data_IF_936783833977
#
_entry.id   IF_936783833977
#
_cell.length_a   1.000
_cell.length_b   1.000
_cell.length_c   1.000
_cell.angle_alpha   90.00
_cell.angle_beta   90.00
_cell.angle_gamma   90.00
#
_symmetry.space_group_name_H-M   'P 1'
#
loop_
_entity.id
_entity.type
_entity.pdbx_description
1 polymer ?
#
# COMPACT_ATOMS: atom_id res chain seq x y z
N UNK A 1 31.24 19.02 0.11
CA UNK A 1 31.25 18.91 0.16
C UNK A 1 30.51 17.84 0.34
N UNK A 2 30.35 17.92 0.42
CA UNK A 2 29.61 17.56 0.44
C UNK A 2 29.05 17.81 -0.51
N UNK A 3 28.83 17.86 -0.41
CA UNK A 3 28.38 17.11 -0.88
C UNK A 3 28.22 16.40 -1.17
N UNK A 4 28.60 16.49 -1.35
CA UNK A 4 28.37 16.19 -2.06
C UNK A 4 27.68 14.28 -2.07
N UNK A 5 27.87 14.80 -1.65
CA UNK A 5 26.93 13.84 -1.45
C UNK A 5 25.34 13.64 -1.33
N UNK A 6 24.78 14.02 -1.47
CA UNK A 6 24.10 14.52 -1.43
C UNK A 6 23.93 14.24 -2.45
N UNK A 7 24.26 14.56 -3.40
CA UNK A 7 23.55 14.40 -4.47
C UNK A 7 23.54 13.62 -4.77
N UNK A 8 23.81 13.04 -5.01
CA UNK A 8 23.71 12.42 -5.64
C UNK A 8 22.95 11.47 -5.74
N UNK A 9 21.99 11.37 -5.73
CA UNK A 9 21.52 10.94 -5.77
C UNK A 9 20.41 11.13 -6.01
N UNK A 10 20.69 11.60 -6.42
CA UNK A 10 19.10 11.85 -6.77
C UNK A 10 19.39 12.20 -7.25
N UNK A 11 20.01 12.09 -7.81
CA UNK A 11 19.65 12.27 -8.99
C UNK A 11 19.88 11.07 -9.74
N UNK A 12 19.10 9.91 -9.43
CA UNK A 12 18.72 8.83 -10.42
C UNK A 12 17.71 9.80 -10.95
N UNK A 13 18.00 8.93 -12.33
CA UNK A 13 16.56 9.64 -12.78
C UNK A 13 15.40 8.73 -12.33
N UNK A 14 14.49 9.62 -12.34
CA UNK A 14 13.19 8.99 -12.33
C UNK A 14 13.06 8.08 -12.97
N UNK A 15 12.81 6.76 -12.72
CA UNK A 15 12.09 5.68 -13.58
C UNK A 15 10.14 6.26 -13.77
N UNK A 16 9.99 5.92 -14.65
CA UNK A 16 8.66 6.30 -15.40
C UNK A 16 8.40 4.66 -15.18
N UNK A 17 7.25 4.69 -14.36
CA UNK A 17 6.46 2.89 -14.12
C UNK A 17 4.85 3.63 -14.30
N UNK A 18 4.62 3.40 -15.65
CA UNK A 18 2.96 4.08 -15.79
C UNK A 18 2.42 2.25 -15.15
N UNK A 19 2.82 1.18 -15.40
CA UNK A 19 1.71 0.29 -14.69
C UNK A 19 2.73 -0.84 -13.51
N UNK A 20 2.06 -1.14 -13.10
CA UNK A 20 2.79 -1.55 -11.78
C UNK A 20 1.48 -2.56 -11.30
N UNK A 21 1.60 -2.80 -10.06
CA UNK A 21 1.00 -3.60 -8.84
C UNK A 21 1.13 -2.41 -7.75
N UNK A 22 -0.33 -2.52 -7.14
CA UNK A 22 -0.97 -2.02 -5.77
C UNK A 22 -0.53 -3.24 -5.17
N UNK A 23 -0.19 -3.24 -3.75
CA UNK A 23 -0.26 -4.20 -3.02
C UNK A 23 -0.63 -3.41 -1.24
N UNK A 24 -1.99 -4.53 -1.37
CA UNK A 24 -2.43 -3.43 -0.09
C UNK A 24 -2.75 -4.86 0.96
N UNK A 25 -2.26 -4.58 2.05
CA UNK A 25 -2.11 -5.24 3.13
C UNK A 25 -3.32 -5.11 4.18
N UNK A 26 -3.80 -5.48 4.80
CA UNK A 26 -5.32 -5.36 5.56
C UNK A 26 -5.32 -6.11 7.21
N UNK A 27 -5.26 -5.82 7.99
CA UNK A 27 -5.71 -6.10 8.91
C UNK A 27 -6.92 -5.69 9.77
N UNK A 28 -6.95 -5.77 11.02
CA UNK A 28 -7.90 -5.48 11.84
C UNK A 28 -7.26 -3.59 12.66
N UNK A 29 -6.10 -3.82 12.64
CA UNK A 29 -5.26 -3.04 12.95
C UNK A 29 -4.89 -2.10 12.62
N UNK A 30 -4.28 -2.33 11.22
CA UNK A 30 -3.19 -0.72 10.28
C UNK A 30 -4.06 -1.98 8.95
N UNK A 31 -3.38 -0.60 8.14
CA UNK A 31 -3.46 -1.21 6.44
C UNK A 31 -2.63 -0.39 6.27
N UNK A 32 -1.89 -1.23 5.17
CA UNK A 32 -0.21 -0.83 4.15
C UNK A 32 -0.47 -1.11 3.20
N UNK A 33 -0.44 0.45 1.74
CA UNK A 33 -0.06 0.37 0.84
C UNK A 33 0.94 0.61 0.58
N UNK A 34 1.34 -0.56 -0.91
CA UNK A 34 2.51 -0.51 -1.33
C UNK A 34 2.50 -0.58 -2.94
N UNK A 35 3.18 0.47 -3.48
CA UNK A 35 2.99 0.45 -5.32
C UNK A 35 4.02 -0.05 -5.41
N UNK A 36 4.17 -0.96 -6.45
CA UNK A 36 5.26 -1.69 -6.79
C UNK A 36 5.30 -1.22 -8.71
N UNK A 37 6.24 -2.00 -9.06
CA UNK A 37 6.45 -2.59 -10.54
C UNK A 37 5.73 -3.46 -10.61
N UNK A 38 5.96 -3.65 -12.26
CA UNK A 38 5.82 -4.75 -12.49
C UNK A 38 6.08 -5.99 -11.49
N UNK A 39 7.33 -5.96 -11.41
CA UNK A 39 8.23 -7.20 -11.09
C UNK A 39 8.32 -7.15 -9.40
N UNK A 40 7.56 -6.32 -8.70
CA UNK A 40 7.09 -6.34 -7.46
C UNK A 40 8.22 -5.70 -6.28
N UNK A 41 9.29 -4.66 -7.29
CA UNK A 41 10.08 -3.53 -6.47
C UNK A 41 9.25 -2.31 -5.99
N UNK A 42 9.34 -2.65 -4.94
CA UNK A 42 8.69 -0.97 -4.24
C UNK A 42 8.92 0.17 -4.67
N UNK A 43 8.40 0.94 -4.86
CA UNK A 43 8.46 2.42 -5.66
C UNK A 43 7.68 3.38 -4.18
N UNK A 44 6.55 3.07 -3.86
CA UNK A 44 6.25 4.27 -2.78
C UNK A 44 5.50 2.92 -1.76
N UNK A 45 5.62 3.38 -0.57
CA UNK A 45 4.81 2.77 0.17
C UNK A 45 4.14 4.00 1.56
N UNK A 46 3.02 3.55 2.35
CA UNK A 46 2.18 4.31 3.40
C UNK A 46 1.49 3.54 3.82
N UNK A 47 1.28 3.97 5.28
CA UNK A 47 0.15 3.24 6.31
C UNK A 47 -0.10 3.88 6.89
N UNK A 48 -1.34 3.49 7.44
CA UNK A 48 -2.64 4.09 8.62
C UNK A 48 -1.95 5.14 9.46
N UNK A 49 -0.72 3.98 10.11
CA UNK A 49 0.18 4.13 11.27
C UNK A 49 0.94 5.65 10.52
N UNK A 50 1.74 5.47 9.47
CA UNK A 50 2.42 7.07 8.86
C UNK A 50 1.18 7.97 8.35
N UNK A 51 0.20 7.79 7.99
CA UNK A 51 -0.39 9.35 8.30
C UNK A 51 -1.32 9.75 9.40
N UNK A 52 -0.55 8.92 10.72
CA UNK A 52 -0.42 9.82 11.81
C UNK A 52 -1.91 9.33 13.02
N UNK A 53 -2.51 8.06 12.22
CA UNK A 53 -3.50 7.18 12.67
C UNK A 53 -3.24 7.02 13.49
N UNK A 54 -3.52 6.36 15.16
CA UNK A 54 -3.20 5.92 15.91
C UNK A 54 -3.81 4.90 16.65
N UNK A 55 -3.17 4.10 17.61
CA UNK A 55 -3.84 2.96 17.84
C UNK A 55 -5.17 2.27 17.00
N UNK A 56 -6.75 1.98 17.44
CA UNK A 56 -7.13 1.53 17.08
C UNK A 56 -8.09 2.07 15.67
N UNK A 57 -7.55 3.11 15.81
CA UNK A 57 -7.97 4.19 14.38
C UNK A 57 -7.28 3.58 13.04
N UNK A 58 -5.81 3.09 13.14
CA UNK A 58 -5.38 2.18 12.34
C UNK A 58 -6.44 1.43 11.64
N UNK A 59 -6.73 0.32 12.01
CA UNK A 59 -7.71 -0.30 11.59
C UNK A 59 -8.72 0.63 10.23
N UNK A 60 -9.34 1.50 10.48
CA UNK A 60 -10.41 2.01 10.18
C UNK A 60 -10.33 1.96 8.25
N UNK A 61 -11.66 2.39 8.04
CA UNK A 61 -11.65 2.78 6.47
C UNK A 61 -11.38 3.72 5.94
N UNK A 62 -11.18 4.61 6.70
CA UNK A 62 -11.11 6.10 6.52
C UNK A 62 -9.29 6.11 6.60
N UNK A 63 -8.69 5.66 7.54
CA UNK A 63 -7.44 5.59 8.05
C UNK A 63 -6.84 4.77 6.15
N UNK A 64 -6.79 3.95 6.14
CA UNK A 64 -7.25 2.98 4.96
C UNK A 64 -6.82 3.73 3.96
N UNK A 65 -8.15 4.53 3.68
CA UNK A 65 -8.32 5.46 2.33
C UNK A 65 -7.58 6.74 2.39
N UNK A 66 -6.81 7.46 3.19
CA UNK A 66 -6.23 8.11 3.56
C UNK A 66 -4.56 7.58 3.24
N UNK A 67 -4.47 6.25 3.90
CA UNK A 67 -2.75 5.73 3.69
C UNK A 67 -2.70 5.50 1.94
N UNK A 68 -4.05 5.21 1.24
CA UNK A 68 -4.22 4.82 -0.29
C UNK A 68 -3.63 6.30 -1.18
N UNK A 69 -4.62 6.93 -0.95
CA UNK A 69 -4.56 8.45 -1.39
C UNK A 69 -3.01 9.11 -1.40
N UNK A 70 -2.09 8.96 0.22
CA UNK A 70 -1.15 9.64 0.19
C UNK A 70 -0.21 8.93 -0.54
N UNK A 71 -0.04 7.66 -0.67
CA UNK A 71 1.11 6.56 -1.40
C UNK A 71 0.55 7.01 -2.87
N UNK A 72 -0.54 6.87 -3.66
CA UNK A 72 -1.18 7.01 -4.79
C UNK A 72 -0.11 8.45 -5.55
N UNK A 73 -1.04 9.67 -4.46
CA UNK A 73 -0.08 10.87 -4.93
C UNK A 73 1.23 10.74 -5.11
N UNK A 74 2.14 10.32 -4.41
CA UNK A 74 3.92 9.97 -4.42
C UNK A 74 4.09 9.02 -5.67
N UNK A 75 2.95 8.19 -6.15
CA UNK A 75 3.33 7.35 -7.06
C UNK A 75 2.64 7.96 -7.96
N UNK A 76 2.24 8.51 -8.71
CA UNK A 76 1.83 9.51 -9.99
C UNK A 76 2.78 10.93 -9.99
N UNK A 77 2.98 11.27 -8.91
CA UNK A 77 4.53 12.33 -9.40
C UNK A 77 5.95 12.27 -9.04
N UNK A 78 6.03 11.26 -8.53
CA UNK A 78 7.23 10.63 -8.70
C UNK A 78 7.69 9.51 -9.99
N UNK A 79 6.53 8.88 -10.34
CA UNK A 79 6.57 7.69 -11.09
C UNK A 79 5.50 7.76 -12.33
N UNK A 80 4.69 8.39 -12.60
CA UNK A 80 3.48 8.26 -13.18
C UNK A 80 2.85 7.57 -13.67
N UNK A 81 2.49 7.05 -12.55
CA UNK A 81 1.93 5.66 -12.08
C UNK A 81 0.48 5.86 -12.27
N UNK A 82 -0.30 5.30 -13.78
CA UNK A 82 -1.41 5.41 -14.12
C UNK A 82 -2.41 4.27 -14.37
N UNK A 83 -1.69 2.91 -13.90
CA UNK A 83 -2.50 1.52 -13.86
C UNK A 83 -1.71 0.60 -13.31
N UNK A 84 -2.90 -0.26 -12.60
CA UNK A 84 -2.14 -1.02 -11.19
C UNK A 84 -3.32 -2.10 -11.35
N UNK A 85 -2.49 -3.39 -11.28
CA UNK A 85 -2.90 -4.46 -10.90
C UNK A 85 -2.68 -4.89 -9.42
N UNK A 86 -3.94 -4.85 -8.65
CA UNK A 86 -4.30 -4.46 -6.78
C UNK A 86 -4.39 -6.38 -6.95
N UNK A 87 -3.19 -6.13 -5.60
CA UNK A 87 -3.43 -7.51 -5.11
C UNK A 87 -3.73 -7.29 -3.93
N UNK A 88 -4.42 -7.88 -2.92
CA UNK A 88 -5.15 -7.62 -1.71
C UNK A 88 -4.72 -8.89 -0.61
N UNK A 89 -4.34 -8.46 0.70
CA UNK A 89 -4.17 -9.65 1.12
C UNK A 89 -4.48 -9.04 2.64
N UNK A 90 -5.18 -10.10 3.23
CA UNK A 90 -5.39 -9.54 4.78
C UNK A 90 -6.94 -9.77 4.79
N UNK A 91 -7.83 -9.80 6.20
CA UNK A 91 -8.80 -9.08 6.49
C UNK A 91 -9.08 -7.89 7.26
N UNK A 92 -9.25 -6.77 6.72
CA UNK A 92 -9.22 -5.82 7.42
C UNK A 92 -10.64 -4.97 6.93
N UNK A 93 -10.88 -3.66 7.67
CA UNK A 93 -11.58 -2.89 6.67
C UNK A 93 -11.35 -2.09 6.10
N UNK A 94 -9.80 -1.97 5.69
CA UNK A 94 -9.43 -0.94 4.56
C UNK A 94 -9.11 -1.28 3.42
N UNK A 95 -9.88 -2.55 3.05
CA UNK A 95 -9.50 -3.50 1.83
C UNK A 95 -10.18 -2.77 0.90
N UNK A 96 -11.43 -2.56 0.87
CA UNK A 96 -12.52 -2.23 -0.36
C UNK A 96 -11.84 -0.28 -0.20
N UNK A 97 -11.64 0.40 0.86
CA UNK A 97 -11.74 1.73 1.17
C UNK A 97 -10.49 2.07 0.34
N UNK A 98 -9.33 1.62 0.49
CA UNK A 98 -8.16 1.56 0.08
C UNK A 98 -8.27 0.84 -1.60
N UNK A 99 -9.06 0.50 -2.46
CA UNK A 99 -9.62 0.38 -3.95
C UNK A 99 -10.10 1.73 -4.03
N UNK A 100 -10.66 2.21 -3.67
CA UNK A 100 -12.07 3.01 -3.64
C UNK A 100 -10.96 4.25 -3.92
N UNK A 101 -10.16 4.54 -3.25
CA UNK A 101 -9.30 5.86 -3.13
C UNK A 101 -7.99 5.62 -4.42
N UNK A 102 -7.81 4.30 -4.81
CA UNK A 102 -7.25 4.35 -5.91
C UNK A 102 -7.78 5.11 -7.35
N UNK A 103 -9.41 4.49 -7.83
CA UNK A 103 -10.36 5.07 -8.42
C UNK A 103 -9.99 6.48 -8.29
N UNK A 104 -10.43 7.11 -7.18
CA UNK A 104 -10.47 8.66 -6.54
C UNK A 104 -9.53 9.53 -7.47
N UNK A 105 -8.03 8.52 -7.35
CA UNK A 105 -6.97 9.73 -7.77
C UNK A 105 -6.77 8.98 -9.58
N UNK A 106 -7.61 8.73 -9.80
CA UNK A 106 -7.28 8.40 -11.16
C UNK A 106 -6.35 7.26 -11.86
N UNK A 107 -6.42 6.42 -11.21
CA UNK A 107 -5.34 5.37 -11.48
C UNK A 107 -6.28 4.10 -11.71
N UNK A 108 -6.38 3.99 -13.10
CA UNK A 108 -6.91 2.67 -13.71
C UNK A 108 -6.77 1.47 -12.97
N UNK A 109 -7.60 0.24 -12.25
CA UNK A 109 -7.58 -1.00 -11.67
C UNK A 109 -7.83 -1.87 -12.81
N UNK A 110 -6.70 -2.54 -13.23
CA UNK A 110 -6.86 -3.57 -14.47
C UNK A 110 -7.34 -4.80 -13.91
N UNK A 111 -7.14 -5.44 -12.62
CA UNK A 111 -7.20 -6.65 -12.01
C UNK A 111 -7.30 -6.32 -10.41
N UNK A 112 -8.25 -7.09 -9.62
CA UNK A 112 -7.91 -7.38 -8.49
C UNK A 112 -7.99 -8.38 -8.40
N UNK A 113 -7.21 -8.81 -6.77
CA UNK A 113 -6.71 -10.35 -7.04
C UNK A 113 -6.69 -10.22 -5.08
N UNK A 114 -7.32 -11.39 -4.89
CA UNK A 114 -6.98 -11.50 -3.38
C UNK A 114 -6.67 -12.42 -3.07
N UNK A 115 -5.38 -13.38 -2.61
CA UNK A 115 -4.43 -13.86 -1.88
C UNK A 115 -4.03 -13.78 -0.79
N UNK A 116 -5.27 -13.49 0.36
CA UNK A 116 -5.22 -13.85 1.75
C UNK A 116 -5.09 -15.14 1.78
N UNK A 117 -4.24 -15.67 2.78
CA UNK A 117 -3.97 -16.50 3.01
C UNK A 117 -4.50 -17.28 4.21
N UNK A 118 -4.55 -19.12 3.90
CA UNK A 118 -5.89 -19.29 4.74
C UNK A 118 -5.34 -21.15 4.90
N UNK A 119 -4.87 -21.44 6.34
CA UNK A 119 -4.28 -22.45 6.10
C UNK A 119 -5.72 -23.55 6.36
N UNK A 120 -4.81 -24.67 6.18
CA UNK A 120 -5.51 -25.78 6.00
C UNK A 120 -5.63 -26.52 7.20
N UNK A 121 -5.58 -26.55 8.13
CA UNK A 121 -5.58 -27.11 9.73
C UNK A 121 -4.21 -26.82 10.15
N UNK A 122 -3.13 -26.04 9.53
CA UNK A 122 -1.91 -26.09 9.52
C UNK A 122 -1.35 -25.65 10.79
N UNK A 123 -0.55 -24.58 11.55
CA UNK A 123 -0.34 -24.28 12.67
C UNK A 123 -1.14 -24.06 13.79
N UNK A 124 -0.96 -24.74 15.00
CA UNK A 124 -1.81 -24.22 16.14
C UNK A 124 -1.99 -22.76 16.00
N UNK A 125 -3.17 -22.57 16.13
CA UNK A 125 -3.07 -20.86 16.21
C UNK A 125 -2.94 -20.60 17.64
N UNK A 126 -3.23 -19.15 18.01
CA UNK A 126 -2.46 -18.60 19.24
C UNK A 126 -3.78 -18.82 20.06
N UNK A 127 -3.33 -18.70 21.50
CA UNK A 127 -4.23 -18.46 22.07
C UNK A 127 -5.14 -17.79 22.52
N UNK A 128 -6.73 -17.12 22.74
CA UNK A 128 -7.05 -16.24 23.08
C UNK A 128 -6.99 -15.55 24.40
N UNK A 129 -6.80 -13.71 23.63
CA UNK A 129 -6.21 -13.07 24.57
C UNK A 129 -7.81 -12.75 25.79
N UNK A 130 -6.66 -12.48 27.16
CA UNK A 130 -7.31 -12.84 28.55
C UNK A 130 -7.50 -11.12 28.11
N UNK A 131 -9.45 -10.67 28.47
CA UNK A 131 -9.16 -9.37 28.54
C UNK A 131 -9.95 -9.21 30.08
#
# INVERSE_FOLDING_TARGET
>A
MADATTTPKKKKAKRTVAQGQVHVSASFNNTIITFTDANGGALTASSAGACGFRGSKKGTAYAAQVAAERAGQAAKQQYGFSKADVIIKGVGLGRDAAVRALAALDIQVDSIKDVTGVPHGGVRPKKARRI
#
